data_IF_774374341998
#
_entry.id   IF_774374341998
#
_cell.length_a   1.000
_cell.length_b   1.000
_cell.length_c   1.000
_cell.angle_alpha   90.00
_cell.angle_beta   90.00
_cell.angle_gamma   90.00
#
_symmetry.space_group_name_H-M   'P 1'
#
loop_
_entity.id
_entity.type
_entity.pdbx_description
1 polymer ?
#
# COMPACT_ATOMS: atom_id res chain seq x y z
N UNK A 1 14.71 5.35 -9.93
CA UNK A 1 14.54 4.44 -8.29
C UNK A 1 13.94 4.21 -7.45
N UNK A 2 13.09 3.39 -7.22
CA UNK A 2 11.62 3.10 -6.70
C UNK A 2 12.33 2.93 -5.32
N UNK A 3 11.55 3.86 -4.52
CA UNK A 3 11.39 4.33 -3.30
C UNK A 3 10.38 3.27 -2.94
N UNK A 4 11.09 2.43 -1.73
CA UNK A 4 10.39 1.30 -0.84
C UNK A 4 9.71 1.66 0.37
N UNK A 5 8.19 1.42 1.03
CA UNK A 5 7.99 1.54 2.18
C UNK A 5 7.42 0.21 2.94
N UNK A 6 7.82 0.23 4.14
CA UNK A 6 7.11 -0.91 4.76
C UNK A 6 6.28 0.09 5.74
N UNK A 7 5.15 -0.57 5.24
CA UNK A 7 3.37 -0.21 6.19
C UNK A 7 3.13 -1.71 6.79
N UNK A 8 1.67 -1.09 7.49
CA UNK A 8 0.77 -2.01 7.84
C UNK A 8 -0.26 -1.24 7.30
N UNK A 9 -0.87 -2.60 6.23
CA UNK A 9 -2.43 -1.97 5.63
C UNK A 9 -3.30 -2.36 6.40
N UNK A 10 -4.65 -1.87 6.36
CA UNK A 10 -5.96 -2.09 6.89
C UNK A 10 -6.59 -2.01 5.79
N UNK A 11 -7.37 -3.23 5.01
CA UNK A 11 -8.51 -2.92 4.01
C UNK A 11 -9.78 -3.18 4.76
N UNK A 12 -10.96 -2.14 4.17
CA UNK A 12 -12.15 -1.72 4.63
C UNK A 12 -12.99 -2.95 4.39
N UNK A 13 -13.84 -3.43 5.65
CA UNK A 13 -14.57 -4.57 5.38
C UNK A 13 -15.93 -4.61 3.87
N UNK A 14 -15.63 -5.55 2.94
CA UNK A 14 -16.93 -5.57 2.21
C UNK A 14 -18.08 -4.21 2.52
N UNK A 15 -18.29 -4.87 3.88
CA UNK A 15 -19.64 -3.23 3.84
C UNK A 15 -19.53 -2.27 4.29
N UNK A 16 -18.32 -1.68 4.74
CA UNK A 16 -17.66 -0.36 5.07
C UNK A 16 -17.28 0.26 3.72
N UNK A 17 -17.57 -0.47 2.16
CA UNK A 17 -17.46 -0.03 0.79
C UNK A 17 -16.25 -0.46 0.46
N UNK A 18 -15.16 -1.45 1.16
CA UNK A 18 -14.02 -1.58 0.86
C UNK A 18 -13.91 -3.09 -0.34
N UNK A 19 -12.95 -3.85 -0.69
CA UNK A 19 -12.79 -4.97 -0.78
C UNK A 19 -13.23 -5.95 -1.46
N UNK A 20 -13.79 -6.55 -2.25
CA UNK A 20 -14.82 -7.74 -2.12
C UNK A 20 -14.19 -9.23 -2.06
N UNK A 21 -12.52 -9.38 -2.54
CA UNK A 21 -11.94 -10.51 -2.71
C UNK A 21 -10.45 -10.06 -2.15
N UNK A 22 -9.81 -11.11 -1.57
CA UNK A 22 -8.26 -11.27 -0.82
C UNK A 22 -7.58 -10.20 -2.10
N UNK A 23 -6.22 -9.99 -1.55
CA UNK A 23 -5.16 -9.92 -2.29
C UNK A 23 -4.30 -10.52 -2.07
N UNK A 24 -3.24 -10.76 -3.17
CA UNK A 24 -1.82 -11.54 -2.97
C UNK A 24 -0.71 -10.71 -3.15
N UNK A 25 -0.40 -10.14 -2.32
CA UNK A 25 0.78 -8.80 -2.14
C UNK A 25 2.49 -9.57 -2.93
N UNK A 26 2.33 -10.68 -2.32
CA UNK A 26 4.17 -11.18 -2.89
C UNK A 26 3.85 -11.35 -4.83
N UNK A 27 2.86 -11.01 -5.02
CA UNK A 27 2.81 -11.75 -6.57
C UNK A 27 3.37 -10.71 -7.70
N UNK A 28 3.44 -9.56 -7.10
CA UNK A 28 3.37 -7.71 -7.38
C UNK A 28 2.09 -7.87 -8.24
N UNK A 29 1.24 -8.42 -8.53
CA UNK A 29 -0.29 -7.88 -9.57
C UNK A 29 -0.96 -7.15 -8.86
N UNK A 30 -0.94 -6.83 -7.22
CA UNK A 30 -1.78 -5.84 -6.67
C UNK A 30 -1.22 -4.58 -6.90
N UNK A 31 -1.55 -3.72 -7.70
CA UNK A 31 -1.26 -1.74 -7.66
C UNK A 31 -2.35 -0.92 -7.83
N UNK A 32 -2.49 -0.81 -6.46
CA UNK A 32 -3.88 0.02 -6.00
C UNK A 32 -2.84 1.82 -6.25
N UNK A 33 -3.53 2.97 -6.13
CA UNK A 33 -3.09 4.16 -5.83
C UNK A 33 -3.02 4.50 -4.42
N UNK A 34 -2.26 5.47 -4.32
CA UNK A 34 -2.15 6.21 -3.11
C UNK A 34 -2.41 8.07 -3.19
N UNK A 35 -3.50 8.27 -3.15
CA UNK A 35 -4.45 9.21 -3.65
C UNK A 35 -4.14 9.20 -5.13
N UNK A 36 -3.30 10.23 -5.97
CA UNK A 36 -3.13 10.20 -7.31
C UNK A 36 -2.02 8.97 -8.21
N UNK A 37 -1.19 8.46 -6.80
CA UNK A 37 0.31 7.73 -7.33
C UNK A 37 -0.36 6.44 -7.34
N UNK A 38 0.83 5.73 -8.16
CA UNK A 38 0.86 4.22 -8.03
C UNK A 38 1.39 3.69 -7.18
N UNK A 39 0.67 2.81 -6.59
CA UNK A 39 2.37 1.95 -5.84
C UNK A 39 1.56 0.82 -6.00
N UNK A 40 2.78 -0.88 -5.81
CA UNK A 40 2.53 -1.97 -5.93
C UNK A 40 3.25 -2.56 -4.86
N UNK A 41 2.38 -3.36 -4.39
CA UNK A 41 2.91 -4.60 -3.28
C UNK A 41 3.65 -5.37 -3.60
N UNK A 42 4.91 -5.84 -3.16
CA UNK A 42 6.12 -6.30 -3.42
C UNK A 42 6.36 -7.51 -2.34
N UNK A 43 6.07 -7.19 -1.00
CA UNK A 43 6.21 -8.23 0.02
C UNK A 43 4.98 -8.16 1.00
N UNK A 44 4.60 -9.27 1.90
CA UNK A 44 3.66 -9.16 2.67
C UNK A 44 2.68 -10.42 3.00
N UNK A 45 1.78 -10.60 3.59
CA UNK A 45 1.21 -12.12 3.69
C UNK A 45 0.59 -12.59 2.41
N UNK A 46 0.28 -14.14 2.45
CA UNK A 46 0.62 -14.85 1.40
C UNK A 46 -0.94 -14.08 0.93
N UNK A 47 -2.04 -14.01 1.66
CA UNK A 47 -3.11 -13.51 1.06
C UNK A 47 -3.65 -12.48 2.18
N UNK A 48 -4.35 -11.48 1.88
CA UNK A 48 -5.06 -10.22 3.10
C UNK A 48 -6.16 -10.22 2.53
N UNK A 49 -7.05 -10.54 3.19
CA UNK A 49 -8.62 -10.84 3.16
C UNK A 49 -9.08 -9.32 3.55
N UNK A 50 -10.21 -8.79 2.98
CA UNK A 50 -11.37 -7.62 3.41
C UNK A 50 -11.62 -7.76 4.99
N UNK A 51 -11.17 -6.50 5.99
CA UNK A 51 -11.38 -6.06 7.49
C UNK A 51 -10.12 -6.67 7.83
N UNK A 52 -8.63 -7.12 7.31
CA UNK A 52 -7.91 -7.91 7.98
C UNK A 52 -6.64 -6.60 7.65
N UNK A 53 -5.51 -6.67 8.60
CA UNK A 53 -4.64 -5.81 8.84
C UNK A 53 -3.34 -6.82 9.01
N UNK A 54 -2.14 -6.30 7.64
CA UNK A 54 -1.08 -6.86 7.76
C UNK A 54 -0.34 -5.99 7.71
N UNK A 55 1.07 -6.30 7.71
CA UNK A 55 2.34 -5.99 7.58
C UNK A 55 2.80 -6.09 6.16
N UNK A 56 2.75 -5.18 4.90
CA UNK A 56 3.49 -5.53 4.01
C UNK A 56 4.34 -4.00 3.31
N UNK A 57 5.40 -4.79 2.39
CA UNK A 57 6.48 -3.63 1.64
C UNK A 57 5.61 -3.19 0.32
N UNK A 58 5.74 -1.90 0.02
CA UNK A 58 5.57 -1.44 -1.13
C UNK A 58 6.17 -0.70 -1.96
N UNK A 59 6.52 -0.88 -3.38
CA UNK A 59 7.09 0.18 -4.08
C UNK A 59 6.15 1.47 -4.32
N UNK A 60 6.75 2.83 -4.66
CA UNK A 60 6.09 4.11 -4.81
C UNK A 60 6.55 4.10 -6.83
N UNK A 61 6.23 3.47 -7.39
CA UNK A 61 6.35 3.93 -8.61
C UNK A 61 6.59 5.62 -9.41
N UNK A 62 5.98 6.42 -8.94
CA UNK A 62 6.37 7.25 -9.37
C UNK A 62 7.57 8.09 -7.87
N UNK A 63 7.82 9.41 -8.02
CA UNK A 63 8.86 9.89 -7.17
C UNK A 63 8.31 9.97 -5.90
N UNK A 64 8.57 9.52 -5.08
CA UNK A 64 8.11 9.58 -3.48
C UNK A 64 8.18 11.04 -3.10
N UNK A 65 9.22 12.06 -3.78
CA UNK A 65 9.39 13.49 -3.01
C UNK A 65 8.17 14.13 -3.15
N UNK A 66 7.18 13.58 -3.88
CA UNK A 66 5.91 14.51 -3.49
C UNK A 66 5.22 14.39 -2.71
N UNK A 67 4.69 13.29 -1.71
CA UNK A 67 3.95 12.25 -0.95
C UNK A 67 4.70 12.27 0.66
N UNK A 68 5.86 13.22 1.09
CA UNK A 68 6.20 13.93 2.17
C UNK A 68 6.16 12.48 3.26
N UNK A 69 6.53 11.45 2.94
CA UNK A 69 6.38 10.29 3.71
C UNK A 69 7.10 10.19 4.76
N UNK A 70 6.49 9.90 5.80
CA UNK A 70 7.17 9.93 7.64
C UNK A 70 6.84 8.46 8.09
N UNK A 71 7.32 7.78 8.99
CA UNK A 71 6.82 7.03 9.90
C UNK A 71 5.43 7.36 10.61
N UNK A 72 4.05 6.60 10.84
CA UNK A 72 2.43 7.28 10.92
C UNK A 72 2.04 7.90 9.94
N UNK A 73 2.63 8.12 9.04
CA UNK A 73 1.71 8.87 7.97
C UNK A 73 1.00 7.69 7.71
N UNK A 74 -0.49 8.31 7.50
CA UNK A 74 -1.86 7.37 7.29
C UNK A 74 -2.02 8.13 5.42
N UNK A 75 -2.09 6.93 4.53
CA UNK A 75 -2.61 7.39 3.33
C UNK A 75 -3.55 6.17 2.91
N UNK A 76 -4.92 6.69 2.04
CA UNK A 76 -5.63 6.06 1.44
C UNK A 76 -4.94 5.57 0.43
N UNK A 77 -5.98 4.39 0.41
CA UNK A 77 -5.64 2.92 -0.69
C UNK A 77 -6.80 3.30 -1.54
N UNK A 78 -6.77 3.81 -3.12
CA UNK A 78 -7.28 4.03 -4.13
C UNK A 78 -7.29 2.97 -5.01
N UNK A 79 -8.72 2.25 -5.25
CA UNK A 79 -8.70 1.66 -6.86
C UNK A 79 -10.06 1.94 -7.46
N UNK A 80 -10.22 2.13 -8.37
CA UNK A 80 -11.04 2.53 -9.66
C UNK A 80 -12.11 4.18 -8.69
N UNK A 81 -11.16 4.72 -8.14
CA UNK A 81 -12.11 5.93 -7.67
C UNK A 81 -12.70 6.19 -6.45
N UNK A 82 -12.60 4.52 -5.87
CA UNK A 82 -12.66 4.16 -4.27
C UNK A 82 -12.05 3.84 -3.40
N UNK A 83 -12.00 4.72 -1.93
CA UNK A 83 -11.33 4.36 -0.88
C UNK A 83 -11.64 2.69 -0.58
N UNK A 84 -10.41 1.43 -0.74
CA UNK A 84 -10.27 0.24 -0.91
C UNK A 84 -9.58 0.14 0.81
N UNK A 85 -8.68 0.70 1.62
CA UNK A 85 -7.98 0.60 2.60
C UNK A 85 -7.52 1.87 3.04
N UNK A 86 -6.44 1.93 4.27
CA UNK A 86 -5.37 1.98 4.71
C UNK A 86 -4.30 2.15 4.85
N UNK A 87 -2.98 2.78 4.04
CA UNK A 87 -1.98 2.31 4.50
C UNK A 87 -1.03 3.43 5.57
N UNK A 88 -0.56 2.80 6.64
CA UNK A 88 -0.06 3.31 8.13
C UNK A 88 1.58 3.24 7.66
N UNK A 89 2.50 4.22 7.21
CA UNK A 89 3.78 3.93 6.75
C UNK A 89 4.53 3.62 8.30
N UNK A 90 5.25 2.11 8.21
CA UNK A 90 6.06 2.37 9.20
C UNK A 90 7.24 2.54 9.64
N UNK A 91 8.20 2.40 8.11
CA UNK A 91 8.96 2.82 7.31
C UNK A 91 9.35 2.78 5.99
N UNK A 92 10.17 4.04 5.88
CA UNK A 92 10.49 4.51 4.41
C UNK A 92 11.78 3.82 4.44
N UNK A 93 11.88 2.79 3.34
CA UNK A 93 13.49 2.56 2.89
C UNK A 93 13.82 3.15 1.57
N UNK A 94 14.90 3.99 1.23
CA UNK A 94 15.39 4.47 0.17
C UNK A 94 16.60 3.28 -0.36
N UNK A 95 16.43 3.39 -1.57
CA UNK A 95 17.65 2.47 -1.94
C UNK A 95 18.74 3.66 -2.05
N UNK A 96 19.67 3.19 -1.24
CA UNK A 96 20.98 4.06 -1.38
C UNK A 96 21.55 3.36 -2.37
N UNK A 97 22.55 4.67 -3.38
CA UNK A 97 22.94 4.60 -4.48
C UNK A 97 24.40 3.97 -4.17
N UNK A 98 25.06 2.74 -4.37
CA UNK A 98 26.48 2.79 -4.77
C UNK A 98 26.92 2.79 -5.67
#
# INVERSE_FOLDING_TARGET
MSNFLEAIVLFLPTDAGGRATAIAPREGSYRPTVGSTPMRFIEGSPIIAPGQAARVVVEIEEPADLLHLTAGTELEIVEQERVVGILTVTRLCRAITV
#
